data_IF_907819746282
#
_entry.id   IF_907819746282
#
_cell.length_a   1.000
_cell.length_b   1.000
_cell.length_c   1.000
_cell.angle_alpha   90.00
_cell.angle_beta   90.00
_cell.angle_gamma   90.00
#
_symmetry.space_group_name_H-M   'P 1'
#
loop_
_entity.id
_entity.type
_entity.pdbx_description
1 polymer ?
#
# COMPACT_ATOMS: atom_id res chain seq x y z
N UNK A 1 -21.90 -0.76 4.72
CA UNK A 1 -21.37 -1.26 3.21
C UNK A 1 -19.93 -2.42 3.77
N UNK A 2 -19.85 -2.76 3.11
CA UNK A 2 -18.88 -4.25 3.84
C UNK A 2 -17.32 -3.47 2.80
N UNK A 3 -16.54 -2.94 3.19
CA UNK A 3 -15.08 -2.19 2.49
C UNK A 3 -14.23 -3.34 1.18
N UNK A 4 -13.92 -2.51 0.42
CA UNK A 4 -13.26 -3.41 -0.87
C UNK A 4 -12.30 -3.71 -0.31
N UNK A 5 -11.22 -5.07 0.25
CA UNK A 5 -10.31 -5.20 0.51
C UNK A 5 -9.27 -5.06 -0.49
N UNK A 6 -8.02 -4.66 -0.75
CA UNK A 6 -7.34 -4.55 -1.48
C UNK A 6 -5.86 -5.05 -1.01
N UNK A 7 -5.03 -5.57 -1.76
CA UNK A 7 -3.93 -5.60 -1.66
C UNK A 7 -2.97 -5.42 -3.18
N UNK A 8 -1.72 -4.62 -2.29
CA UNK A 8 -1.19 -3.39 -3.56
C UNK A 8 -0.33 -4.01 -4.08
N UNK A 9 0.29 -4.78 -5.43
CA UNK A 9 1.58 -5.36 -5.31
C UNK A 9 2.46 -4.13 -6.09
N UNK A 10 3.94 -4.42 -5.72
CA UNK A 10 4.83 -3.89 -6.79
C UNK A 10 5.46 -2.27 -5.75
N UNK A 11 4.91 -2.22 -5.17
CA UNK A 11 4.90 -0.70 -4.75
C UNK A 11 5.53 -0.11 -3.47
N UNK A 12 6.48 0.64 -4.35
CA UNK A 12 7.50 1.61 -3.40
C UNK A 12 8.26 2.78 -3.93
N UNK A 13 8.10 3.13 -4.50
CA UNK A 13 8.42 4.66 -4.65
C UNK A 13 6.89 5.86 -5.17
N UNK A 14 7.09 6.43 -6.38
CA UNK A 14 5.86 7.51 -6.38
C UNK A 14 4.04 6.59 -6.74
N UNK A 15 4.23 5.59 -6.73
CA UNK A 15 2.94 4.51 -6.91
C UNK A 15 2.53 4.73 -5.36
N UNK A 16 3.93 4.09 -4.62
CA UNK A 16 3.26 4.11 -3.33
C UNK A 16 2.92 5.00 -2.30
N UNK A 17 3.37 6.57 -2.89
CA UNK A 17 2.63 7.82 -2.15
C UNK A 17 1.34 7.92 -2.65
N UNK A 18 0.67 8.01 -4.23
CA UNK A 18 -0.37 7.84 -4.67
C UNK A 18 -1.22 7.01 -4.29
N UNK A 19 -1.21 5.45 -3.59
CA UNK A 19 -1.78 4.87 -3.23
C UNK A 19 -2.40 5.44 -2.01
N UNK A 20 -0.82 6.06 -1.08
CA UNK A 20 -1.44 6.47 0.24
C UNK A 20 -2.38 7.70 0.67
N UNK A 21 -2.30 8.95 -0.62
CA UNK A 21 -3.11 9.48 -0.67
C UNK A 21 -4.47 9.12 -1.19
N UNK A 22 -4.90 8.26 -2.29
CA UNK A 22 -5.86 7.83 -2.72
C UNK A 22 -6.75 7.03 -1.56
N UNK A 23 -5.75 6.02 -0.81
CA UNK A 23 -6.48 5.09 -0.19
C UNK A 23 -6.64 5.25 1.16
N UNK A 24 -6.10 5.85 1.71
CA UNK A 24 -5.48 5.86 3.49
C UNK A 24 -6.98 6.65 4.47
N UNK A 25 -7.62 7.35 3.70
CA UNK A 25 -8.58 8.33 4.32
C UNK A 25 -9.97 7.59 3.43
N UNK A 26 -10.13 7.00 2.22
CA UNK A 26 -11.49 6.19 1.82
C UNK A 26 -11.99 5.27 2.22
N UNK A 27 -12.80 5.39 2.89
CA UNK A 27 -14.36 4.80 3.67
C UNK A 27 -15.01 3.60 2.37
N UNK A 28 -14.81 3.84 1.26
CA UNK A 28 -14.77 2.10 0.21
C UNK A 28 -13.86 1.59 0.36
N UNK A 29 -12.82 1.80 1.00
CA UNK A 29 -11.63 0.30 0.69
C UNK A 29 -10.91 0.24 2.02
N UNK A 30 -10.33 -0.92 1.73
CA UNK A 30 -9.42 -1.41 3.30
C UNK A 30 -8.17 -2.27 2.10
N UNK A 31 -6.91 -1.34 2.39
CA UNK A 31 -6.12 -1.53 2.11
C UNK A 31 -5.10 -2.54 2.58
N UNK A 32 -5.16 -3.97 2.39
CA UNK A 32 -4.56 -5.01 3.84
C UNK A 32 -3.47 -5.42 3.80
N UNK A 33 -2.63 -5.07 2.25
CA UNK A 33 -1.37 -5.38 2.01
C UNK A 33 -0.76 -4.54 1.11
N UNK A 34 0.51 -4.03 1.51
CA UNK A 34 1.17 -3.48 0.36
C UNK A 34 2.93 -4.31 0.01
N UNK A 35 3.02 -4.51 -0.83
CA UNK A 35 4.33 -5.78 -1.58
C UNK A 35 5.18 -4.46 -2.29
N UNK A 36 6.58 -4.83 -2.36
CA UNK A 36 7.84 -4.29 -2.56
C UNK A 36 8.59 -5.12 -2.97
N UNK A 37 9.02 -4.94 -3.81
CA UNK A 37 10.41 -5.91 -4.74
C UNK A 37 11.09 -4.67 -5.43
N UNK A 38 12.58 -5.68 -5.41
CA UNK A 38 13.72 -4.86 -6.73
C UNK A 38 14.30 -3.75 -6.07
N UNK A 39 13.50 -2.80 -4.87
CA UNK A 39 14.04 -1.60 -4.19
C UNK A 39 15.62 -2.32 -3.51
N UNK A 40 16.89 -2.17 -3.30
CA UNK A 40 17.75 -2.35 -2.03
C UNK A 40 17.26 -2.05 -0.99
N UNK A 41 17.23 -3.36 0.16
CA UNK A 41 16.92 -3.42 1.28
C UNK A 41 15.91 -2.91 1.76
N UNK A 42 14.84 -3.11 0.91
CA UNK A 42 13.56 -3.18 1.17
C UNK A 42 12.93 -4.06 2.02
N UNK A 43 13.31 -5.05 2.13
CA UNK A 43 13.16 -6.42 2.25
C UNK A 43 12.74 -6.41 3.70
N UNK A 44 11.93 -6.38 4.58
CA UNK A 44 11.75 -6.57 6.00
C UNK A 44 11.27 -5.06 6.36
N UNK A 45 11.01 -3.96 5.38
CA UNK A 45 10.29 -2.73 5.69
C UNK A 45 8.81 -2.76 5.37
N UNK A 46 8.60 -2.07 7.28
CA UNK A 46 6.76 -2.21 7.33
C UNK A 46 6.75 -0.40 7.55
N UNK A 47 5.37 -0.50 6.84
CA UNK A 47 4.80 0.40 6.82
C UNK A 47 3.34 0.60 7.65
N UNK A 48 2.55 1.24 8.01
CA UNK A 48 2.89 2.51 8.57
C UNK A 48 4.52 1.92 9.41
N UNK A 49 5.29 2.54 9.79
CA UNK A 49 6.44 2.77 10.80
C UNK A 49 6.06 3.80 11.89
#
# INVERSE_FOLDING_TARGET
>A
MNKIKVIIMGAAGRDFHNFNVYFRNNQNYEVAALTATQIPDIAGRKYPV
#
